data_IF_552844788156
#
_entry.id   IF_552844788156
#
_cell.length_a   1.000
_cell.length_b   1.000
_cell.length_c   1.000
_cell.angle_alpha   90.00
_cell.angle_beta   90.00
_cell.angle_gamma   90.00
#
_symmetry.space_group_name_H-M   'P 1'
#
loop_
_entity.id
_entity.type
_entity.pdbx_description
1 polymer ?
#
# COMPACT_ATOMS: atom_id res chain seq x y z
N UNK A 1 19.99 -13.68 -3.44
CA UNK A 1 18.96 -13.48 -1.92
C UNK A 1 19.00 -14.38 -0.90
N UNK A 2 19.14 -14.29 0.04
CA UNK A 2 19.48 -15.24 1.15
C UNK A 2 18.41 -16.10 2.18
N UNK A 3 17.73 -16.70 1.99
CA UNK A 3 16.84 -17.59 2.36
C UNK A 3 17.30 -18.14 4.00
N UNK A 4 16.97 -18.10 4.71
CA UNK A 4 17.29 -18.43 6.05
C UNK A 4 15.94 -19.59 6.26
N UNK A 5 16.24 -20.84 6.17
CA UNK A 5 15.65 -22.26 7.06
C UNK A 5 16.30 -22.97 7.43
N UNK A 6 15.30 -23.41 8.24
CA UNK A 6 15.26 -24.47 9.75
C UNK A 6 14.30 -23.43 11.02
N UNK A 7 14.61 -23.38 11.76
CA UNK A 7 14.25 -23.22 13.36
C UNK A 7 15.62 -22.53 14.18
N UNK A 8 15.68 -21.38 14.30
CA UNK A 8 16.87 -20.99 15.05
C UNK A 8 16.48 -21.72 16.87
N UNK A 9 17.92 -22.07 17.36
CA UNK A 9 17.57 -22.67 18.64
C UNK A 9 17.20 -21.94 19.68
N UNK A 10 16.39 -22.38 20.41
CA UNK A 10 16.04 -21.60 22.05
C UNK A 10 17.04 -21.44 22.57
N UNK A 11 18.28 -21.62 22.44
CA UNK A 11 19.39 -20.94 23.74
C UNK A 11 20.08 -20.02 23.28
N UNK A 12 20.25 -19.66 21.50
CA UNK A 12 20.67 -18.04 21.29
C UNK A 12 20.17 -17.88 20.21
N UNK A 13 19.00 -18.25 20.01
CA UNK A 13 18.50 -17.63 18.79
C UNK A 13 18.71 -17.22 17.23
N UNK A 14 20.19 -17.92 16.76
CA UNK A 14 20.44 -18.09 15.74
C UNK A 14 21.23 -19.11 15.55
N UNK A 15 21.88 -19.83 16.08
CA UNK A 15 21.92 -21.74 15.96
C UNK A 15 20.67 -22.62 15.10
N UNK A 16 21.08 -23.51 14.56
CA UNK A 16 20.34 -24.06 13.86
C UNK A 16 19.07 -23.64 12.42
N UNK A 17 19.82 -22.49 12.38
CA UNK A 17 19.42 -21.62 10.66
C UNK A 17 20.17 -22.24 9.82
N UNK A 18 19.63 -22.60 8.00
CA UNK A 18 20.73 -22.78 7.28
C UNK A 18 20.12 -21.74 6.30
N UNK A 19 21.33 -21.74 5.47
CA UNK A 19 21.35 -20.42 3.95
C UNK A 19 21.00 -21.01 3.10
N UNK A 20 20.28 -20.68 2.58
CA UNK A 20 19.73 -20.90 0.86
C UNK A 20 20.17 -20.28 0.23
N UNK A 21 20.71 -19.78 -0.67
CA UNK A 21 21.61 -18.75 -1.50
C UNK A 21 21.03 -19.08 -2.39
N UNK A 22 20.03 -17.56 -3.33
CA UNK A 22 19.37 -17.89 -4.44
C UNK A 22 19.34 -16.54 -5.16
N UNK A 23 20.43 -16.74 -6.65
CA UNK A 23 20.06 -15.55 -7.71
C UNK A 23 18.86 -15.35 -8.53
N UNK A 24 18.26 -14.52 -8.23
CA UNK A 24 16.86 -14.01 -9.19
C UNK A 24 16.91 -12.99 -10.34
N UNK A 25 16.78 -12.76 -11.36
CA UNK A 25 16.55 -12.54 -12.38
C UNK A 25 15.58 -12.06 -13.10
N UNK A 26 14.69 -10.85 -12.67
CA UNK A 26 13.03 -10.48 -13.25
C UNK A 26 13.76 -9.41 -14.04
N UNK A 27 13.19 -9.68 -15.21
CA UNK A 27 12.81 -8.87 -16.64
C UNK A 27 11.66 -8.25 -16.96
N UNK A 28 10.67 -7.40 -16.52
CA UNK A 28 9.58 -7.03 -16.91
C UNK A 28 9.43 -5.96 -17.67
N UNK A 29 8.01 -5.93 -18.96
CA UNK A 29 8.05 -5.04 -19.63
C UNK A 29 7.24 -4.51 -19.76
N UNK A 30 6.75 -2.96 -19.60
CA UNK A 30 4.74 -2.94 -19.38
C UNK A 30 4.99 -2.03 -20.88
N UNK A 31 4.35 -1.87 -21.59
CA UNK A 31 3.63 -0.63 -22.27
C UNK A 31 2.77 0.23 -22.48
N UNK A 32 1.53 0.62 -22.23
CA UNK A 32 0.75 1.76 -22.13
C UNK A 32 0.63 2.44 -23.03
N UNK A 33 -0.70 2.68 -23.38
CA UNK A 33 -1.20 3.80 -23.86
C UNK A 33 -2.89 4.25 -23.37
N UNK A 34 -2.52 6.14 -23.18
CA UNK A 34 -4.38 6.26 -22.75
C UNK A 34 -4.47 7.44 -23.96
N UNK A 35 -5.65 7.33 -24.20
CA UNK A 35 -6.35 8.85 -24.39
C UNK A 35 -7.63 8.69 -23.64
N UNK A 36 -7.52 10.29 -23.45
CA UNK A 36 -8.65 10.62 -22.93
C UNK A 36 -9.71 12.26 -23.45
N UNK A 37 -11.03 12.54 -23.81
CA UNK A 37 -11.51 13.33 -23.60
C UNK A 37 -11.98 13.91 -22.31
N UNK A 38 -12.11 15.14 -21.83
CA UNK A 38 -12.62 15.99 -21.25
C UNK A 38 -13.25 17.64 -21.17
N UNK A 39 -14.41 17.47 -21.15
CA UNK A 39 -15.44 19.10 -20.96
C UNK A 39 -16.21 19.72 -20.16
N UNK A 40 -16.87 20.11 -20.77
CA UNK A 40 -18.18 20.76 -19.78
C UNK A 40 -19.04 20.64 -21.46
N UNK A 41 -20.69 20.86 -20.07
CA UNK A 41 -21.61 20.85 -20.79
C UNK A 41 -22.46 21.88 -20.42
N UNK A 42 -23.91 22.02 -20.72
CA UNK A 42 -24.68 22.60 -20.23
C UNK A 42 -26.03 22.14 -20.49
N UNK A 43 -26.37 22.11 -19.13
CA UNK A 43 -28.34 21.12 -19.06
C UNK A 43 -29.06 21.82 -17.68
N UNK A 44 -30.05 22.06 -18.08
CA UNK A 44 -30.55 22.67 -17.07
C UNK A 44 -30.29 23.77 -16.34
N UNK A 45 -29.63 24.22 -17.38
CA UNK A 45 -29.20 25.79 -16.88
C UNK A 45 -27.68 26.07 -15.74
N UNK A 46 -27.60 24.74 -15.73
CA UNK A 46 -26.34 24.55 -14.77
C UNK A 46 -24.98 23.88 -16.25
N UNK A 47 -23.97 24.50 -15.73
CA UNK A 47 -22.50 24.09 -16.27
C UNK A 47 -22.45 22.28 -15.23
N UNK A 48 -22.49 21.65 -16.53
CA UNK A 48 -21.30 20.22 -16.08
C UNK A 48 -20.21 19.85 -16.23
N UNK A 49 -19.97 18.63 -16.02
CA UNK A 49 -18.62 18.34 -16.34
C UNK A 49 -18.37 17.06 -16.62
N UNK A 50 -17.62 16.31 -17.84
CA UNK A 50 -17.76 14.91 -18.42
C UNK A 50 -16.55 14.59 -18.78
N UNK A 51 -16.11 13.43 -18.65
CA UNK A 51 -14.56 12.85 -19.51
C UNK A 51 -15.26 11.43 -19.69
N UNK A 52 -14.37 10.79 -21.25
CA UNK A 52 -14.23 9.81 -21.49
C UNK A 52 -13.00 9.02 -21.69
N UNK A 53 -12.24 7.95 -21.45
CA UNK A 53 -11.13 7.48 -21.85
C UNK A 53 -11.03 6.08 -22.03
N UNK A 54 -10.19 6.08 -23.04
CA UNK A 54 -9.19 4.38 -23.02
C UNK A 54 -7.84 4.38 -22.72
N UNK A 55 -7.96 3.22 -21.96
CA UNK A 55 -6.48 2.51 -21.71
C UNK A 55 -5.87 1.43 -22.35
N UNK A 56 -4.84 1.03 -22.65
CA UNK A 56 -4.54 -0.12 -22.83
C UNK A 56 -2.90 0.04 -22.31
N UNK A 57 -2.91 -1.43 -21.75
CA UNK A 57 -1.46 -1.82 -21.19
C UNK A 57 -1.10 -3.18 -21.51
N UNK A 58 0.20 -3.57 -21.82
CA UNK A 58 0.63 -5.04 -22.35
C UNK A 58 1.97 -5.21 -21.29
N UNK A 59 1.63 -5.94 -20.06
CA UNK A 59 2.65 -6.40 -19.55
C UNK A 59 3.35 -8.04 -19.49
N UNK A 60 4.50 -7.76 -19.57
CA UNK A 60 4.93 -9.19 -19.64
C UNK A 60 6.46 -9.52 -18.35
N UNK A 61 6.54 -9.71 -17.90
CA UNK A 61 7.67 -10.72 -17.05
C UNK A 61 8.07 -11.61 -17.12
N UNK A 62 9.38 -11.98 -16.91
CA UNK A 62 10.06 -13.37 -17.21
C UNK A 62 11.36 -13.46 -16.09
N UNK A 63 11.66 -14.27 -14.99
CA UNK A 63 12.03 -14.64 -14.17
C UNK A 63 12.90 -16.04 -14.67
N UNK A 64 13.79 -15.77 -14.20
CA UNK A 64 15.36 -16.94 -14.02
C UNK A 64 15.70 -16.96 -12.72
N UNK A 65 16.07 -17.96 -12.02
CA UNK A 65 16.45 -18.46 -10.38
C UNK A 65 17.30 -19.36 -10.84
N UNK A 66 18.19 -19.52 -9.88
CA UNK A 66 19.23 -20.55 -9.56
C UNK A 66 19.49 -20.40 -7.90
N UNK A 67 19.02 -21.66 -7.42
CA UNK A 67 19.83 -22.07 -5.82
C UNK A 67 21.23 -22.18 -6.03
N UNK A 68 21.73 -21.56 -5.14
CA UNK A 68 23.17 -21.96 -4.91
C UNK A 68 23.25 -23.69 -3.74
N UNK A 69 24.10 -24.05 -3.40
CA UNK A 69 24.54 -25.01 -2.43
C UNK A 69 24.18 -24.65 -1.09
N UNK A 70 23.85 -25.16 0.09
CA UNK A 70 23.61 -24.99 1.11
C UNK A 70 24.91 -24.54 1.96
N UNK A 71 24.75 -23.10 2.87
CA UNK A 71 25.49 -22.60 3.15
C UNK A 71 25.99 -23.18 4.15
N UNK A 72 25.41 -24.35 4.80
CA UNK A 72 25.21 -25.02 6.21
C UNK A 72 24.87 -24.61 6.66
N UNK A 73 24.55 -25.38 7.94
CA UNK A 73 24.18 -24.52 9.60
C UNK A 73 24.89 -23.40 10.34
N UNK A 74 24.41 -22.22 10.35
CA UNK A 74 24.66 -21.41 10.99
C UNK A 74 25.32 -21.86 12.83
N UNK A 75 26.26 -21.93 13.16
CA UNK A 75 26.68 -22.01 14.40
C UNK A 75 27.36 -21.07 15.46
N UNK A 76 27.53 -20.31 14.44
CA UNK A 76 28.47 -18.67 15.51
C UNK A 76 27.29 -17.34 15.23
N UNK A 77 27.48 -16.89 15.94
CA UNK A 77 27.02 -15.35 15.68
C UNK A 77 26.91 -14.73 14.25
N UNK A 78 25.34 -14.78 14.03
CA UNK A 78 25.12 -14.31 12.69
C UNK A 78 26.14 -13.02 12.07
N UNK A 79 26.40 -11.77 12.82
CA UNK A 79 26.68 -10.81 12.54
C UNK A 79 28.49 -11.07 12.15
N UNK A 80 28.96 -11.67 12.68
CA UNK A 80 30.55 -12.52 12.54
C UNK A 80 30.54 -13.40 11.35
N UNK A 81 29.23 -13.79 10.69
CA UNK A 81 29.83 -15.39 10.09
C UNK A 81 30.02 -14.55 8.50
N UNK A 82 30.54 -15.06 7.80
CA UNK A 82 31.01 -14.99 6.25
C UNK A 82 31.03 -15.87 5.73
N UNK A 83 29.86 -16.15 5.15
CA UNK A 83 29.47 -17.39 3.78
C UNK A 83 30.47 -17.09 2.65
N UNK A 84 31.02 -18.35 2.42
CA UNK A 84 31.74 -18.94 0.91
C UNK A 84 30.58 -18.76 -0.01
N UNK A 85 31.36 -18.27 -0.73
CA UNK A 85 30.36 -18.25 -2.38
C UNK A 85 29.47 -19.89 -2.95
N UNK A 86 28.90 -20.14 -2.82
CA UNK A 86 27.91 -20.82 -3.16
C UNK A 86 28.65 -21.59 -4.63
N UNK A 87 28.45 -23.09 -4.73
CA UNK A 87 27.99 -23.71 -5.88
C UNK A 87 26.71 -23.34 -6.46
N UNK A 88 26.26 -22.72 -7.82
CA UNK A 88 24.81 -22.46 -8.06
C UNK A 88 24.84 -23.69 -8.98
N UNK A 89 23.71 -24.28 -9.00
CA UNK A 89 22.75 -24.78 -9.81
C UNK A 89 22.76 -24.29 -11.25
N UNK A 90 21.69 -25.06 -11.93
CA UNK A 90 21.25 -24.56 -13.15
C UNK A 90 20.30 -23.49 -12.63
N UNK A 91 20.20 -22.66 -13.96
CA UNK A 91 19.25 -21.27 -14.04
C UNK A 91 18.11 -22.50 -14.55
N UNK A 92 17.00 -21.99 -13.99
CA UNK A 92 15.63 -22.30 -14.02
C UNK A 92 15.11 -20.90 -14.51
N UNK A 93 13.83 -21.20 -15.56
CA UNK A 93 12.94 -20.34 -15.68
C UNK A 93 11.52 -20.45 -15.65
N UNK A 94 11.00 -19.48 -14.63
CA UNK A 94 9.57 -19.14 -14.12
C UNK A 94 8.98 -18.92 -15.44
N UNK A 95 7.71 -19.69 -15.10
CA UNK A 95 6.33 -19.17 -16.33
C UNK A 95 6.13 -17.54 -16.65
N UNK A 96 6.37 -17.41 -17.89
CA UNK A 96 6.36 -16.35 -17.96
C UNK A 96 5.08 -15.94 -17.83
N UNK A 97 4.90 -14.26 -17.45
CA UNK A 97 3.17 -13.55 -17.02
C UNK A 97 3.54 -12.73 -18.22
N UNK A 98 1.90 -12.81 -18.96
CA UNK A 98 1.60 -11.66 -19.99
C UNK A 98 0.27 -11.71 -19.28
N UNK A 99 -0.07 -10.06 -19.56
CA UNK A 99 -1.50 -9.42 -18.94
C UNK A 99 -1.64 -8.76 -20.00
N UNK A 100 -2.38 -8.33 -20.96
CA UNK A 100 -3.08 -7.47 -21.88
C UNK A 100 -4.51 -6.72 -21.04
N UNK A 101 -4.36 -4.99 -20.70
CA UNK A 101 -5.28 -5.19 -20.14
C UNK A 101 -6.20 -3.68 -20.75
N UNK A 102 -7.09 -3.72 -21.20
CA UNK A 102 -7.90 -2.52 -22.18
C UNK A 102 -9.61 -2.21 -21.32
N UNK A 103 -9.53 -0.76 -21.22
CA UNK A 103 -10.38 0.23 -20.30
C UNK A 103 -11.10 0.71 -21.12
N UNK A 104 -12.39 0.69 -21.04
CA UNK A 104 -12.99 2.36 -21.85
C UNK A 104 -13.70 2.98 -20.27
N UNK A 105 -13.20 3.88 -19.97
CA UNK A 105 -14.20 4.78 -19.10
C UNK A 105 -15.07 5.96 -18.63
N UNK A 106 -16.35 6.27 -18.56
CA UNK A 106 -16.70 7.32 -18.67
C UNK A 106 -17.06 7.83 -17.28
N UNK A 107 -17.09 9.14 -17.05
CA UNK A 107 -17.73 10.00 -16.33
C UNK A 107 -18.15 10.87 -16.15
N UNK A 108 -19.41 11.65 -15.27
CA UNK A 108 -20.14 13.23 -15.19
C UNK A 108 -19.55 13.52 -13.98
N UNK A 109 -19.77 14.55 -13.87
CA UNK A 109 -20.73 15.83 -12.65
C UNK A 109 -21.28 16.64 -12.79
N UNK A 110 -22.57 16.11 -12.19
CA UNK A 110 -23.55 16.92 -11.93
C UNK A 110 -23.55 17.90 -11.29
N UNK A 111 -23.82 18.80 -11.45
CA UNK A 111 -23.86 20.39 -10.59
C UNK A 111 -25.77 20.29 -10.56
N UNK A 112 -26.37 20.53 -9.37
CA UNK A 112 -27.79 20.35 -9.24
C UNK A 112 -27.89 21.99 -7.94
N UNK A 113 -27.55 23.10 -8.75
CA UNK A 113 -27.49 24.37 -7.78
C UNK A 113 -25.93 24.33 -7.47
N UNK A 114 -25.36 25.29 -6.46
CA UNK A 114 -24.55 25.59 -5.86
C UNK A 114 -23.55 24.36 -4.84
N UNK A 115 -24.44 23.88 -4.40
CA UNK A 115 -24.18 23.02 -3.38
C UNK A 115 -23.99 21.27 -3.20
N UNK A 116 -25.01 20.90 -4.42
CA UNK A 116 -25.24 19.83 -4.21
C UNK A 116 -24.64 19.15 -5.85
N UNK A 117 -24.18 18.33 -6.01
CA UNK A 117 -23.40 17.14 -7.07
C UNK A 117 -22.94 16.16 -6.81
N UNK A 118 -23.64 15.51 -8.02
CA UNK A 118 -23.93 14.05 -8.53
C UNK A 118 -22.36 13.54 -9.19
N UNK A 119 -21.63 12.37 -8.32
CA UNK A 119 -20.71 12.16 -9.70
C UNK A 119 -20.94 10.52 -10.16
N UNK A 120 -21.23 10.65 -11.18
CA UNK A 120 -21.68 9.16 -12.08
C UNK A 120 -20.78 8.49 -13.25
N UNK A 121 -20.26 7.05 -12.66
CA UNK A 121 -19.19 7.00 -13.82
C UNK A 121 -19.05 5.42 -14.15
N UNK A 122 -18.89 5.05 -15.03
CA UNK A 122 -18.51 3.46 -15.15
C UNK A 122 -16.98 2.76 -15.82
N UNK A 123 -16.41 2.19 -15.49
CA UNK A 123 -15.36 1.72 -16.16
C UNK A 123 -15.53 0.30 -16.76
N UNK A 124 -15.79 -0.08 -18.26
CA UNK A 124 -15.66 -1.37 -19.13
C UNK A 124 -14.11 -1.88 -19.36
N UNK A 125 -13.58 -2.88 -18.14
CA UNK A 125 -12.50 -3.06 -18.19
C UNK A 125 -12.34 -5.13 -18.82
N UNK A 126 -11.75 -5.25 -19.82
CA UNK A 126 -10.90 -6.13 -20.17
C UNK A 126 -9.53 -6.82 -19.89
N UNK A 127 -9.43 -7.84 -19.06
CA UNK A 127 -8.39 -8.37 -18.97
C UNK A 127 -8.03 -9.64 -19.74
N UNK A 128 -6.96 -10.14 -20.42
CA UNK A 128 -6.55 -11.20 -20.77
C UNK A 128 -5.48 -11.81 -20.57
N UNK A 129 -4.88 -13.03 -19.59
CA UNK A 129 -3.73 -13.49 -19.41
C UNK A 129 -3.39 -14.72 -20.30
N UNK A 130 -2.46 -15.12 -19.90
CA UNK A 130 -2.06 -16.87 -20.24
C UNK A 130 -3.14 -17.91 -20.05
N UNK A 131 -3.99 -17.49 -18.43
CA UNK A 131 -4.85 -18.30 -17.92
C UNK A 131 -6.03 -18.10 -18.16
N UNK A 132 -6.75 -16.96 -18.47
CA UNK A 132 -7.82 -16.74 -18.54
C UNK A 132 -7.78 -15.29 -19.61
N UNK A 133 -9.72 -15.00 -20.21
CA UNK A 133 -9.77 -14.22 -20.39
C UNK A 133 -11.28 -13.51 -19.80
N UNK A 134 -11.08 -12.59 -19.10
CA UNK A 134 -12.56 -11.59 -18.49
C UNK A 134 -12.62 -10.28 -18.32
N UNK A 135 -13.91 -10.10 -18.42
CA UNK A 135 -14.26 -8.40 -18.53
C UNK A 135 -15.61 -8.08 -17.57
N UNK A 136 -15.53 -7.06 -17.37
CA UNK A 136 -16.49 -6.53 -16.33
C UNK A 136 -16.62 -4.80 -16.22
N UNK A 137 -18.09 -4.59 -16.08
CA UNK A 137 -18.46 -3.03 -16.04
C UNK A 137 -18.33 -2.67 -14.71
N UNK A 138 -17.44 -1.66 -14.30
CA UNK A 138 -17.52 -1.34 -12.66
C UNK A 138 -17.96 0.02 -12.57
N UNK A 139 -19.30 0.25 -11.99
CA UNK A 139 -20.39 1.64 -12.34
C UNK A 139 -19.17 2.33 -10.54
N UNK A 140 -19.34 3.49 -10.79
CA UNK A 140 -19.17 4.41 -9.55
C UNK A 140 -20.58 5.26 -9.24
N UNK A 141 -20.43 6.00 -8.41
CA UNK A 141 -21.62 6.89 -8.15
C UNK A 141 -20.80 7.47 -6.57
N UNK A 142 -21.32 9.09 -6.42
CA UNK A 142 -21.04 10.03 -5.08
C UNK A 142 -21.63 10.93 -5.68
N UNK A 143 -21.99 11.22 -4.13
CA UNK A 143 -22.79 12.73 -4.10
C UNK A 143 -21.92 13.11 -3.27
N UNK A 144 -22.07 14.54 -3.44
CA UNK A 144 -21.16 15.62 -2.21
C UNK A 144 -22.23 17.05 -2.09
N UNK A 145 -22.56 17.19 -0.96
CA UNK A 145 -23.43 17.98 -0.73
C UNK A 145 -22.66 19.34 0.50
N UNK A 146 -22.42 20.66 0.23
CA UNK A 146 -21.70 21.99 0.75
C UNK A 146 -23.11 22.26 1.97
N UNK A 147 -22.74 21.89 2.82
CA UNK A 147 -23.20 22.60 4.11
C UNK A 147 -22.76 23.55 4.42
N UNK A 148 -21.70 24.26 4.33
CA UNK A 148 -20.88 25.71 4.22
C UNK A 148 -19.96 25.65 3.37
N UNK A 149 -19.22 26.97 3.54
CA UNK A 149 -18.06 27.18 2.56
C UNK A 149 -17.24 26.42 2.93
N UNK A 150 -17.36 25.67 3.87
CA UNK A 150 -16.16 25.29 4.91
C UNK A 150 -16.13 23.54 5.28
N UNK A 151 -17.41 23.12 5.00
CA UNK A 151 -17.64 21.82 5.18
C UNK A 151 -18.61 20.74 4.22
N UNK A 152 -18.09 20.18 3.84
CA UNK A 152 -19.06 19.12 2.89
C UNK A 152 -18.92 17.86 2.99
N UNK A 153 -20.04 17.36 3.43
CA UNK A 153 -20.95 15.77 3.57
C UNK A 153 -20.60 14.84 1.68
N UNK A 154 -20.32 14.06 2.12
CA UNK A 154 -20.14 12.65 0.87
C UNK A 154 -20.40 11.64 1.49
N UNK A 155 -20.87 10.94 0.16
CA UNK A 155 -21.33 9.51 0.00
C UNK A 155 -20.73 9.12 -1.67
N UNK A 156 -19.73 7.86 -0.89
CA UNK A 156 -19.67 7.31 -2.19
C UNK A 156 -19.82 5.53 -2.74
N UNK A 157 -20.27 5.17 -3.53
CA UNK A 157 -20.42 3.60 -4.01
C UNK A 157 -18.94 3.51 -5.05
N UNK A 158 -18.04 2.14 -5.05
CA UNK A 158 -17.01 1.78 -6.11
C UNK A 158 -17.78 0.53 -6.24
N UNK A 159 -17.25 -0.18 -7.70
CA UNK A 159 -16.84 -1.29 -7.69
C UNK A 159 -16.33 -1.77 -8.18
N UNK A 160 -15.52 -2.94 -7.58
CA UNK A 160 -13.89 -3.32 -7.69
C UNK A 160 -13.63 -4.44 -8.53
N UNK A 161 -13.06 -4.52 -9.23
CA UNK A 161 -12.49 -5.87 -10.36
C UNK A 161 -11.03 -5.98 -10.35
N UNK A 162 -10.58 -7.00 -9.57
CA UNK A 162 -8.58 -7.02 -10.05
C UNK A 162 -8.33 -8.16 -10.41
N UNK A 163 -8.08 -8.51 -11.27
CA UNK A 163 -7.42 -9.49 -11.33
C UNK A 163 -6.10 -10.62 -10.30
N UNK A 164 -6.32 -12.01 -10.30
CA UNK A 164 -4.91 -12.42 -10.01
C UNK A 164 -4.53 -13.87 -10.76
N UNK A 165 -3.91 -14.50 -9.91
CA UNK A 165 -2.90 -15.50 -10.28
C UNK A 165 -2.53 -16.77 -9.51
N UNK A 166 -3.68 -16.84 -9.13
CA UNK A 166 -3.68 -17.58 -7.73
C UNK A 166 -4.62 -18.89 -7.60
N UNK A 167 -3.62 -20.24 -7.58
CA UNK A 167 -4.72 -21.27 -7.85
C UNK A 167 -5.53 -21.49 -6.91
N UNK A 168 -7.15 -21.46 -7.01
CA UNK A 168 -7.91 -22.13 -6.33
C UNK A 168 -7.76 -23.28 -5.63
N UNK A 169 -7.83 -23.81 -4.34
CA UNK A 169 -7.58 -24.50 -3.98
C UNK A 169 -8.64 -25.94 -4.03
N UNK A 170 -10.14 -25.29 -4.37
CA UNK A 170 -11.31 -25.95 -4.60
C UNK A 170 -11.84 -26.51 -5.99
N UNK A 171 -11.52 -25.31 -6.72
CA UNK A 171 -11.46 -26.10 -8.35
C UNK A 171 -10.08 -26.46 -8.87
N UNK A 172 -8.75 -26.32 -8.38
CA UNK A 172 -7.58 -26.69 -9.33
C UNK A 172 -7.09 -25.81 -10.40
N UNK A 173 -7.78 -24.38 -10.62
CA UNK A 173 -7.93 -23.69 -11.64
C UNK A 173 -7.63 -22.17 -11.31
N UNK A 174 -6.51 -21.41 -11.79
CA UNK A 174 -6.44 -19.90 -11.57
C UNK A 174 -7.95 -19.20 -11.42
N UNK A 175 -7.82 -18.89 -10.23
CA UNK A 175 -8.48 -18.45 -9.57
C UNK A 175 -9.80 -16.85 -10.07
N UNK A 176 -11.01 -16.73 -10.69
CA UNK A 176 -11.38 -16.11 -11.68
C UNK A 176 -10.96 -14.70 -10.57
N UNK A 177 -10.95 -13.52 -10.73
CA UNK A 177 -10.80 -12.01 -10.53
C UNK A 177 -11.73 -12.02 -9.43
N UNK A 178 -10.83 -10.87 -8.15
CA UNK A 178 -11.76 -10.79 -7.50
C UNK A 178 -12.44 -9.06 -7.79
N UNK A 179 -13.64 -9.45 -7.35
CA UNK A 179 -14.90 -8.43 -7.01
C UNK A 179 -15.43 -7.74 -5.74
N UNK A 180 -15.79 -6.80 -6.14
CA UNK A 180 -16.18 -6.44 -4.24
C UNK A 180 -16.99 -5.41 -4.99
N UNK A 181 -17.20 -4.80 -3.90
CA UNK A 181 -17.70 -3.31 -3.70
C UNK A 181 -17.64 -2.62 -2.60
N UNK A 182 -17.06 -1.07 -2.63
CA UNK A 182 -17.00 -0.17 -1.75
C UNK A 182 -17.87 0.84 -1.03
N UNK A 183 -18.29 1.43 0.20
CA UNK A 183 -19.33 2.19 0.36
C UNK A 183 -18.23 3.28 0.97
N UNK A 184 -18.43 4.36 1.29
CA UNK A 184 -18.14 5.29 1.98
C UNK A 184 -18.81 6.89 2.47
N UNK A 185 -18.71 6.99 3.57
CA UNK A 185 -19.84 8.64 4.03
C UNK A 185 -18.64 9.46 4.22
N UNK A 186 -18.46 10.45 4.39
CA UNK A 186 -17.87 11.43 5.13
C UNK A 186 -17.61 12.86 5.23
N UNK A 187 -17.38 13.33 5.70
CA UNK A 187 -17.21 14.98 6.00
C UNK A 187 -15.48 15.24 5.35
N UNK A 188 -15.64 16.29 4.81
CA UNK A 188 -14.60 17.11 4.32
C UNK A 188 -14.52 18.24 4.69
N UNK A 189 -13.45 19.14 5.04
CA UNK A 189 -13.34 20.41 6.13
C UNK A 189 -12.27 21.19 5.07
N UNK A 190 -12.22 22.64 5.12
CA UNK A 190 -11.69 23.83 4.45
C UNK A 190 -11.92 24.85 5.38
N UNK A 191 -10.64 25.16 6.34
CA UNK A 191 -10.63 26.20 6.85
C UNK A 191 -9.66 27.26 7.21
N UNK A 192 -9.34 28.18 7.49
CA UNK A 192 -8.16 29.47 6.99
C UNK A 192 -8.00 29.73 5.71
N UNK A 193 -9.24 29.41 4.52
CA UNK A 193 -8.57 29.91 3.43
C UNK A 193 -8.55 28.84 2.79
N UNK A 194 -8.20 27.50 2.73
CA UNK A 194 -7.67 26.35 2.00
C UNK A 194 -6.48 26.03 3.15
N UNK A 195 -5.66 26.78 3.45
CA UNK A 195 -4.83 26.62 4.46
C UNK A 195 -4.84 25.36 5.44
N UNK A 196 -5.93 24.95 6.34
CA UNK A 196 -5.89 23.88 6.65
C UNK A 196 -7.06 22.83 6.30
N UNK A 197 -6.77 21.62 5.98
CA UNK A 197 -7.96 20.86 5.44
C UNK A 197 -7.98 19.91 6.89
N UNK A 198 -9.36 19.44 6.35
CA UNK A 198 -9.61 17.64 7.41
C UNK A 198 -10.64 16.84 6.48
N UNK A 199 -10.92 15.76 7.18
CA UNK A 199 -11.41 14.67 6.96
C UNK A 199 -12.02 13.59 7.82
N UNK A 200 -12.97 13.24 8.24
CA UNK A 200 -13.33 12.16 8.61
C UNK A 200 -14.59 11.46 7.73
N UNK A 201 -14.19 10.19 7.56
CA UNK A 201 -15.36 8.57 6.81
C UNK A 201 -15.16 7.74 7.36
N UNK A 202 -16.32 6.72 7.74
CA UNK A 202 -16.88 6.18 7.72
C UNK A 202 -16.58 4.46 6.28
N UNK A 203 -16.22 3.91 6.53
CA UNK A 203 -15.77 2.90 5.04
C UNK A 203 -16.75 1.38 5.59
N UNK A 204 -17.12 0.76 4.38
CA UNK A 204 -17.26 -0.49 4.31
C UNK A 204 -17.01 -1.16 2.93
N UNK A 205 -15.68 -1.73 2.66
CA UNK A 205 -15.67 -2.57 1.41
C UNK A 205 -15.94 -4.46 1.76
N UNK A 206 -16.46 -4.60 0.74
CA UNK A 206 -16.58 -6.34 0.42
C UNK A 206 -16.17 -6.45 -0.88
N UNK A 207 -15.15 -7.80 -0.90
CA UNK A 207 -14.63 -8.44 -1.49
C UNK A 207 -14.32 -9.98 -1.44
N UNK A 208 -15.43 -10.29 -2.68
CA UNK A 208 -14.97 -11.84 -3.16
C UNK A 208 -14.03 -12.14 -3.85
N UNK A 209 -14.23 -13.42 -4.48
CA UNK A 209 -13.32 -14.69 -5.05
C UNK A 209 -11.94 -13.86 -4.50
N UNK A 210 -11.67 -13.27 -3.33
CA UNK A 210 -10.52 -13.12 -2.60
C UNK A 210 -9.12 -14.21 -1.96
N UNK A 211 -8.22 -14.35 -2.30
CA UNK A 211 -7.08 -15.53 -1.80
C UNK A 211 -6.94 -15.48 -0.54
N UNK A 212 -7.39 -15.76 0.72
CA UNK A 212 -7.07 -16.10 1.88
C UNK A 212 -6.30 -16.15 2.82
N UNK A 213 -5.30 -16.71 2.12
CA UNK A 213 -3.85 -17.71 2.57
C UNK A 213 -3.09 -17.89 1.40
N UNK A 214 -2.77 -17.06 0.42
CA UNK A 214 -1.46 -17.79 -0.47
C UNK A 214 -0.89 -18.25 -0.07
N UNK A 215 -0.13 -19.27 -0.11
CA UNK A 215 1.05 -20.58 -0.08
C UNK A 215 1.46 -20.61 -1.23
N UNK A 216 2.77 -21.07 -1.50
CA UNK A 216 3.33 -21.69 -2.24
C UNK A 216 3.30 -22.58 -2.77
N UNK A 217 2.76 -23.47 -3.56
CA UNK A 217 2.27 -24.71 -4.76
C UNK A 217 3.39 -25.25 -5.28
N UNK A 218 4.23 -26.08 -4.98
CA UNK A 218 5.13 -27.10 -6.08
C UNK A 218 4.52 -27.48 -7.17
N UNK A 219 3.30 -28.08 -6.53
CA UNK A 219 2.61 -28.79 -7.58
C UNK A 219 2.19 -27.98 -9.32
N UNK A 220 1.49 -26.94 -9.11
CA UNK A 220 1.39 -25.81 -10.11
C UNK A 220 2.32 -24.90 -10.42
N UNK A 221 3.36 -24.98 -9.44
CA UNK A 221 4.50 -23.83 -9.81
C UNK A 221 3.97 -22.39 -9.63
N UNK A 222 2.95 -22.29 -8.40
CA UNK A 222 2.48 -20.85 -8.55
C UNK A 222 1.70 -20.83 -6.72
N UNK A 223 1.59 -19.62 -6.53
CA UNK A 223 0.33 -19.44 -5.32
C UNK A 223 -0.92 -20.49 -5.53
N UNK A 224 -1.28 -21.14 -4.24
CA UNK A 224 -2.72 -22.07 -4.26
C UNK A 224 -3.10 -21.01 -3.16
N UNK A 225 -4.38 -20.77 -2.92
CA UNK A 225 -5.42 -20.55 -1.75
C UNK A 225 -7.03 -20.83 -1.98
N UNK A 226 -7.54 -20.89 -0.15
CA UNK A 226 -8.97 -20.98 -0.07
C UNK A 226 -9.01 -19.51 -1.15
N UNK A 227 -9.93 -19.71 -1.78
CA UNK A 227 -11.10 -18.44 -1.89
C UNK A 227 -12.28 -18.01 -1.15
N UNK A 228 -12.45 -16.93 -1.13
CA UNK A 228 -13.78 -16.90 0.06
C UNK A 228 -13.79 -14.86 -0.43
N UNK A 229 -14.62 -14.36 0.84
CA UNK A 229 -15.21 -12.92 1.18
C UNK A 229 -14.21 -12.51 1.94
N UNK A 230 -13.45 -11.62 2.18
CA UNK A 230 -13.00 -10.21 3.03
C UNK A 230 -14.29 -9.21 3.11
N UNK A 231 -14.55 -9.03 4.32
CA UNK A 231 -14.63 -7.36 4.43
C UNK A 231 -13.58 -6.51 5.52
N UNK A 232 -13.57 -5.58 5.22
CA UNK A 232 -12.79 -4.23 5.41
C UNK A 232 -13.30 -3.35 5.91
N UNK A 233 -13.88 -2.72 7.08
CA UNK A 233 -14.91 -1.96 7.94
C UNK A 233 -14.31 -0.96 8.46
N UNK A 234 -14.62 0.37 8.69
CA UNK A 234 -13.65 1.28 9.76
C UNK A 234 -13.81 2.51 10.02
N UNK A 235 -12.88 3.49 10.27
CA UNK A 235 -13.14 5.05 10.32
C UNK A 235 -11.80 5.41 10.23
N UNK A 236 -11.57 6.63 9.37
CA UNK A 236 -10.29 7.12 8.76
C UNK A 236 -10.52 8.84 9.39
N UNK A 237 -9.38 9.39 9.76
CA UNK A 237 -9.30 10.82 10.03
C UNK A 237 -8.34 11.07 9.88
N UNK A 238 -8.06 12.38 9.36
CA UNK A 238 -7.19 13.45 8.73
C UNK A 238 -7.11 14.56 8.93
N UNK A 239 -5.81 15.12 9.34
CA UNK A 239 -5.82 16.72 8.74
C UNK A 239 -4.61 17.16 8.50
N UNK A 240 -4.76 17.87 7.21
CA UNK A 240 -3.13 18.33 6.93
C UNK A 240 -3.44 20.08 6.71
N UNK A 241 -2.02 20.59 6.84
CA UNK A 241 -2.08 21.91 6.67
C UNK A 241 -1.51 23.10 7.64
N UNK A 242 -1.71 24.36 7.48
CA UNK A 242 -0.98 25.05 8.39
C UNK A 242 -2.19 25.20 9.77
N UNK A 243 -1.91 24.96 10.98
CA UNK A 243 -2.59 25.13 12.38
C UNK A 243 -1.87 26.90 12.56
N UNK A 244 -1.13 26.96 12.11
CA UNK A 244 -0.60 28.87 12.61
C UNK A 244 -0.03 29.45 11.52
N UNK A 245 0.76 30.27 11.71
CA UNK A 245 1.45 30.78 10.39
C UNK A 245 2.35 30.21 10.19
N UNK A 246 3.50 29.98 11.61
CA UNK A 246 4.18 29.49 11.62
C UNK A 246 4.18 27.39 11.86
N UNK A 247 3.18 26.84 12.05
CA UNK A 247 3.27 25.82 12.25
C UNK A 247 2.13 25.07 11.14
N UNK A 248 2.97 23.93 10.55
CA UNK A 248 2.15 23.20 10.04
C UNK A 248 2.15 21.79 10.26
N UNK A 249 1.22 21.18 10.38
CA UNK A 249 0.83 19.87 10.66
C UNK A 249 0.28 19.15 9.68
N UNK A 250 0.65 17.72 10.08
CA UNK A 250 -0.02 16.19 9.38
C UNK A 250 -1.01 15.38 10.14
N UNK A 251 -1.79 15.21 10.20
CA UNK A 251 -2.59 13.96 11.12
C UNK A 251 -3.08 13.38 10.92
N UNK A 252 -2.69 11.67 10.95
CA UNK A 252 -4.01 10.70 9.63
C UNK A 252 -4.06 9.69 11.18
N UNK A 253 -4.78 9.39 10.87
CA UNK A 253 -5.10 8.05 11.84
C UNK A 253 -6.47 7.40 10.97
N UNK A 254 -5.93 5.49 11.13
CA UNK A 254 -7.20 4.72 10.80
C UNK A 254 -7.43 3.92 11.62
N UNK A 255 -8.69 3.25 11.92
CA UNK A 255 -9.10 2.10 12.70
C UNK A 255 -9.91 1.14 11.90
N UNK A 256 -9.68 -0.04 11.57
CA UNK A 256 -10.52 -1.14 10.77
C UNK A 256 -10.67 -2.41 10.92
N UNK A 257 -11.62 -3.06 11.12
CA UNK A 257 -11.73 -4.72 11.22
C UNK A 257 -11.76 -5.41 9.65
N UNK A 258 -11.07 -6.58 9.76
CA UNK A 258 -10.48 -7.02 8.41
C UNK A 258 -11.06 -8.91 8.68
N UNK A 259 -12.29 -8.99 8.03
CA UNK A 259 -12.64 -10.49 8.39
C UNK A 259 -13.05 -11.41 7.49
N UNK A 260 -12.35 -12.13 7.14
CA UNK A 260 -13.20 -13.56 6.69
C UNK A 260 -14.13 -14.10 6.97
N UNK A 261 -15.28 -13.81 5.92
CA UNK A 261 -16.70 -13.96 5.82
C UNK A 261 -16.95 -15.07 6.28
N UNK A 262 -16.78 -16.28 6.00
CA UNK A 262 -16.55 -17.63 6.29
C UNK A 262 -16.37 -17.85 7.42
N UNK A 263 -15.06 -18.04 8.03
CA UNK A 263 -14.32 -18.41 9.57
C UNK A 263 -14.75 -17.18 10.95
N UNK A 264 -14.97 -15.87 10.36
CA UNK A 264 -15.71 -14.99 11.00
C UNK A 264 -14.18 -14.73 12.02
N UNK A 265 -12.86 -14.94 11.36
CA UNK A 265 -12.16 -14.87 11.82
C UNK A 265 -11.19 -13.11 11.09
N UNK A 266 -9.71 -12.67 11.57
CA UNK A 266 -9.33 -12.03 11.15
C UNK A 266 -8.52 -12.35 9.86
N UNK A 267 -8.68 -11.60 8.67
CA UNK A 267 -8.56 -11.74 7.68
C UNK A 267 -7.11 -11.14 7.77
N UNK A 268 -6.36 -11.51 6.77
CA UNK A 268 -4.39 -11.11 7.01
C UNK A 268 -4.11 -10.51 8.21
N UNK A 269 -4.22 -11.24 9.06
CA UNK A 269 -3.37 -10.84 10.40
C UNK A 269 -2.28 -10.20 10.34
N UNK A 270 -1.24 -10.04 9.17
CA UNK A 270 -0.17 -9.63 8.68
C UNK A 270 -0.11 -8.12 8.31
N UNK A 271 -1.35 -7.82 8.31
CA UNK A 271 -2.20 -6.26 8.05
C UNK A 271 -2.57 -5.25 9.33
N UNK A 272 -1.92 -4.16 9.70
CA UNK A 272 -1.98 -3.38 11.05
C UNK A 272 -3.23 -3.16 10.45
N UNK A 273 -4.20 -2.97 11.41
CA UNK A 273 -5.78 -2.52 11.78
C UNK A 273 -5.70 -1.58 12.08
N UNK A 274 -4.80 -0.83 13.02
CA UNK A 274 -4.98 0.48 13.72
C UNK A 274 -3.24 1.22 13.01
N UNK A 275 -3.58 2.19 12.66
CA UNK A 275 -2.39 3.38 12.69
C UNK A 275 -1.97 4.69 12.91
N UNK A 276 -1.69 5.54 13.01
CA UNK A 276 -0.94 6.81 13.88
C UNK A 276 0.23 7.07 12.55
N UNK A 277 -0.54 8.40 12.34
CA UNK A 277 0.75 9.36 11.87
C UNK A 277 0.64 10.76 12.20
N UNK A 278 1.64 11.30 12.96
CA UNK A 278 1.74 12.68 12.89
C UNK A 278 2.77 13.49 12.59
N UNK A 279 3.19 14.02 12.02
CA UNK A 279 4.18 15.02 11.88
C UNK A 279 3.33 16.62 11.75
N UNK A 280 4.76 17.27 13.12
CA UNK A 280 4.80 18.84 12.92
C UNK A 280 6.05 19.28 12.62
N UNK A 281 5.72 20.28 11.99
CA UNK A 281 6.85 21.12 11.64
C UNK A 281 6.45 22.41 11.76
N UNK A 282 7.95 23.32 12.65
CA UNK A 282 7.54 24.82 13.07
C UNK A 282 8.46 25.49 12.27
N UNK A 283 8.23 26.85 11.96
CA UNK A 283 9.38 27.85 11.16
C UNK A 283 9.52 28.74 12.98
N UNK A 284 10.89 28.87 12.98
CA UNK A 284 11.11 29.71 14.34
C UNK A 284 10.94 31.17 13.96
N UNK A 285 9.90 31.74 14.65
CA UNK A 285 9.93 32.87 14.10
C UNK A 285 10.79 34.20 14.06
N UNK A 286 12.11 33.79 15.95
CA UNK A 286 12.93 34.30 15.79
C UNK A 286 14.18 33.84 14.74
N UNK A 287 14.32 33.10 13.83
CA UNK A 287 15.17 32.43 13.09
C UNK A 287 14.23 32.14 12.26
N UNK A 288 13.88 32.88 10.90
CA UNK A 288 11.99 32.28 10.18
C UNK A 288 13.35 31.63 9.18
N UNK A 289 14.78 31.07 8.98
CA UNK A 289 15.45 30.63 8.29
C UNK A 289 15.50 29.44 8.75
N UNK A 290 14.86 28.96 9.82
CA UNK A 290 15.35 27.40 10.50
C UNK A 290 13.60 26.69 10.94
N UNK A 291 13.80 25.87 10.73
CA UNK A 291 12.64 25.44 10.55
C UNK A 291 12.89 23.76 11.05
N UNK A 292 12.34 23.43 12.26
CA UNK A 292 12.60 22.05 13.22
C UNK A 292 10.76 21.46 12.77
N UNK A 293 11.07 19.76 13.07
CA UNK A 293 9.87 19.31 12.64
C UNK A 293 10.09 17.80 14.12
N UNK A 294 8.68 16.93 13.75
CA UNK A 294 8.88 15.51 14.81
C UNK A 294 7.83 14.80 14.10
N UNK A 295 8.39 13.88 14.16
CA UNK A 295 6.73 12.60 13.29
C UNK A 295 7.19 11.61 14.43
N UNK A 296 5.84 11.49 14.41
CA UNK A 296 5.38 10.26 15.38
C UNK A 296 4.23 8.85 14.17
N UNK A 297 5.07 7.79 14.23
CA UNK A 297 4.36 6.77 13.37
C UNK A 297 4.15 5.72 14.17
N UNK A 298 2.48 4.98 14.18
CA UNK A 298 2.19 4.31 15.41
C UNK A 298 1.44 2.97 14.68
N UNK A 299 1.64 1.73 15.01
CA UNK A 299 0.81 0.47 14.56
C UNK A 299 0.72 -0.35 15.43
N UNK A 300 -0.56 -1.02 15.34
CA UNK A 300 -1.23 -1.64 16.41
C UNK A 300 0.11 -3.17 15.86
N UNK A 301 -0.22 -4.26 17.08
CA UNK A 301 0.23 -5.64 16.45
C UNK A 301 -0.01 -6.35 15.31
N UNK A 302 0.77 -7.13 14.20
CA UNK A 302 0.46 -7.63 13.76
C UNK A 302 1.39 -9.13 13.76
N UNK A 303 0.39 -10.40 12.90
CA UNK A 303 1.32 -11.67 12.86
C UNK A 303 1.21 -12.36 11.50
N UNK A 304 1.94 -13.39 11.72
CA UNK A 304 1.59 -14.23 10.36
C UNK A 304 1.81 -15.79 10.89
N UNK A 305 1.09 -16.61 10.56
CA UNK A 305 0.96 -18.06 10.39
C UNK A 305 1.30 -19.25 9.40
N UNK A 306 1.47 -18.79 8.24
CA UNK A 306 1.63 -19.23 7.15
C UNK A 306 2.56 -20.59 7.34
N UNK A 307 3.49 -20.52 8.04
CA UNK A 307 4.68 -21.69 8.15
C UNK A 307 5.06 -21.59 9.58
N UNK A 308 5.36 -20.31 10.48
CA UNK A 308 5.85 -20.62 11.17
C UNK A 308 4.88 -18.82 12.25
N UNK A 309 4.54 -19.01 13.30
CA UNK A 309 4.02 -18.06 13.88
C UNK A 309 5.09 -16.70 14.14
N UNK A 310 5.33 -15.95 13.57
CA UNK A 310 5.80 -14.80 13.73
C UNK A 310 5.09 -13.47 14.28
N UNK A 311 5.26 -12.24 15.62
CA UNK A 311 4.52 -11.79 15.92
C UNK A 311 5.78 -10.21 15.58
N UNK A 312 5.11 -9.09 15.48
CA UNK A 312 5.24 -7.87 15.85
C UNK A 312 4.64 -7.09 16.87
N UNK A 313 4.64 -7.00 17.86
CA UNK A 313 3.97 -5.87 19.01
C UNK A 313 3.77 -4.33 18.48
N UNK A 314 3.17 -3.77 18.75
CA UNK A 314 2.40 -2.54 18.40
C UNK A 314 4.19 -1.81 18.85
N UNK A 315 4.45 -0.82 18.14
CA UNK A 315 5.42 -0.02 18.37
C UNK A 315 5.02 1.49 17.42
N UNK A 316 5.91 2.55 18.28
CA UNK A 316 6.03 4.00 17.73
C UNK A 316 7.51 4.26 17.21
N UNK A 317 7.80 4.78 16.10
CA UNK A 317 8.83 5.73 15.85
C UNK A 317 8.89 7.40 15.77
N UNK A 318 9.54 7.44 16.71
CA UNK A 318 10.02 8.96 16.48
C UNK A 318 10.99 9.45 15.60
N UNK A 319 10.80 10.44 15.16
CA UNK A 319 11.47 11.25 14.43
C UNK A 319 11.76 12.90 14.18
N UNK A 320 12.78 12.98 14.11
CA UNK A 320 13.00 14.26 14.17
C UNK A 320 13.87 14.92 12.70
N UNK A 321 13.09 16.43 12.26
CA UNK A 321 14.39 17.04 11.61
C UNK A 321 14.61 18.54 11.75
N UNK A 322 15.82 19.38 11.28
CA UNK A 322 16.06 20.72 11.06
C UNK A 322 16.13 20.69 10.02
N UNK A 323 16.02 22.38 9.39
CA UNK A 323 16.88 22.47 7.91
C UNK A 323 16.70 24.06 8.41
N UNK A 324 17.83 24.63 7.88
CA UNK A 324 18.22 26.03 7.53
C UNK A 324 18.88 26.25 6.49
N UNK A 325 17.54 27.54 6.21
CA UNK A 325 18.05 28.30 4.93
C UNK A 325 19.15 29.24 4.99
N UNK A 326 20.26 28.54 4.19
CA UNK A 326 21.32 29.50 4.56
C UNK A 326 21.08 30.98 3.94
N UNK A 327 20.93 30.53 2.21
CA UNK A 327 20.47 31.66 1.67
C UNK A 327 19.42 30.58 0.52
N UNK A 328 18.87 32.09 -0.23
CA UNK A 328 17.78 31.26 -0.87
C UNK A 328 18.51 30.33 -1.87
N UNK A 329 19.90 30.34 -2.46
CA UNK A 329 20.18 28.63 -2.89
C UNK A 329 20.71 27.68 -2.40
N UNK A 330 21.17 27.80 -0.74
CA UNK A 330 21.64 26.55 -0.19
C UNK A 330 20.62 26.58 1.17
N UNK A 331 20.50 25.12 0.98
CA UNK A 331 19.75 24.87 2.48
C UNK A 331 20.33 23.58 3.21
N UNK A 332 20.53 23.32 4.41
CA UNK A 332 20.97 22.38 5.16
C UNK A 332 20.03 21.84 5.70
N UNK A 333 19.61 20.39 5.92
CA UNK A 333 18.54 19.66 6.47
C UNK A 333 19.24 18.25 7.49
N UNK A 334 19.39 18.29 8.40
CA UNK A 334 19.39 17.09 9.28
C UNK A 334 18.27 16.05 9.94
N UNK A 335 17.98 15.43 9.54
CA UNK A 335 17.14 14.30 10.12
C UNK A 335 17.88 13.07 11.07
N UNK A 336 16.93 12.68 12.37
CA UNK A 336 17.15 11.96 13.55
C UNK A 336 15.81 10.91 13.03
N UNK A 337 16.12 9.71 12.35
CA UNK A 337 15.06 8.43 12.12
C UNK A 337 14.96 7.54 13.12
N UNK A 338 14.35 7.23 13.77
CA UNK A 338 14.01 5.99 15.06
C UNK A 338 14.75 6.38 15.91
N UNK A 339 14.45 7.62 16.78
CA UNK A 339 15.50 8.01 18.04
C UNK A 339 15.48 7.31 19.42
N UNK A 340 14.14 6.53 19.31
CA UNK A 340 13.62 5.41 20.64
C UNK A 340 14.83 4.43 20.25
N UNK A 341 15.48 4.21 18.79
CA UNK A 341 16.20 2.87 18.38
C UNK A 341 14.71 1.50 18.51
N UNK A 342 13.56 1.64 18.41
CA UNK A 342 13.20 0.65 18.47
C UNK A 342 13.08 -0.51 17.33
N UNK A 343 13.38 -1.64 18.18
CA UNK A 343 13.73 -2.81 17.28
C UNK A 343 12.36 -3.30 16.85
N UNK A 344 11.77 -3.40 15.44
CA UNK A 344 11.04 -3.68 15.45
C UNK A 344 10.77 -4.23 13.19
N UNK A 345 9.91 -5.11 13.38
CA UNK A 345 9.99 -5.53 12.03
C UNK A 345 8.71 -4.62 10.94
N UNK A 346 9.51 -4.30 9.28
CA UNK A 346 8.31 -3.63 9.07
C UNK A 346 7.13 -4.16 8.02
N UNK A 347 7.66 -5.57 8.01
CA UNK A 347 6.18 -6.51 7.36
C UNK A 347 6.74 -7.76 8.00
N UNK A 348 5.62 -8.51 7.90
CA UNK A 348 5.44 -10.25 8.07
C UNK A 348 4.69 -10.59 7.05
N UNK A 349 5.39 -11.78 6.25
CA UNK A 349 5.14 -12.47 4.94
C UNK A 349 5.75 -13.79 5.27
N UNK A 350 4.21 -14.73 5.22
CA UNK A 350 5.35 -16.48 4.41
C UNK A 350 5.79 -17.09 6.04
N UNK A 351 5.76 -16.45 6.85
CA UNK A 351 6.60 -17.03 8.29
C UNK A 351 7.91 -16.06 8.23
N UNK A 352 7.94 -15.24 7.85
CA UNK A 352 9.50 -14.67 7.78
C UNK A 352 8.85 -12.98 7.78
N UNK A 353 10.03 -11.79 8.90
CA UNK A 353 9.86 -10.60 8.94
C UNK A 353 11.09 -10.29 8.56
N UNK A 354 11.03 -8.63 8.49
CA UNK A 354 11.86 -7.82 7.79
C UNK A 354 12.24 -6.84 8.89
N UNK A 355 13.46 -6.59 9.73
CA UNK A 355 13.75 -5.52 10.50
C UNK A 355 13.95 -4.10 10.20
N UNK A 356 13.36 -3.34 11.03
CA UNK A 356 13.35 -1.96 10.32
C UNK A 356 14.67 -1.49 10.31
N UNK A 357 14.82 -0.29 9.76
CA UNK A 357 16.45 0.40 10.24
C UNK A 357 16.34 0.87 11.60
N UNK A 358 17.50 0.66 12.48
CA UNK A 358 17.86 1.33 13.99
C UNK A 358 17.95 2.94 13.92
N UNK A 359 18.14 3.47 15.10
CA UNK A 359 18.19 4.52 14.94
C UNK A 359 19.20 5.14 13.75
N UNK A 360 18.73 6.22 13.19
CA UNK A 360 20.04 6.38 11.76
C UNK A 360 19.84 8.02 11.58
N UNK A 361 20.57 8.66 11.72
CA UNK A 361 20.86 10.23 11.26
C UNK A 361 21.60 10.29 9.61
N UNK A 362 21.13 11.50 9.04
CA UNK A 362 20.96 11.82 7.68
C UNK A 362 21.33 13.03 7.72
N UNK A 363 22.89 13.31 6.72
CA UNK A 363 22.74 14.83 6.56
C UNK A 363 22.49 15.44 5.31
N UNK A 364 21.87 16.32 4.72
CA UNK A 364 21.64 17.02 3.06
C UNK A 364 22.13 18.02 3.12
N UNK A 365 22.30 18.62 1.95
CA UNK A 365 22.70 19.97 1.68
C UNK A 365 22.05 19.88 0.08
N UNK A 366 21.40 21.24 -0.05
CA UNK A 366 20.40 21.19 -0.94
C UNK A 366 21.01 22.56 -1.60
N UNK A 367 21.37 22.70 -3.46
CA UNK A 367 21.72 23.16 -4.00
C UNK A 367 20.22 23.80 -4.93
N UNK A 368 19.77 25.07 -4.61
CA UNK A 368 18.93 25.65 -6.15
C UNK A 368 19.24 26.41 -7.17
N UNK A 369 19.51 26.45 -7.91
CA UNK A 369 19.77 27.02 -9.23
C UNK A 369 19.12 27.89 -9.78
#
# INVERSE_FOLDING_TARGET
MLYLNGSPSATDNTSGISLLPEIYNQKFKETTANADIQGTFNLLGQQHEANIGYNWSKYNAQSVYSYGSSLGVITTDLPSWTPEEPTWGDFTYADPEERVMKSVYGATRLHLGEDLKFILGANYTEIETLDYKKNKVSPYAGITYNFTPEYTGYMSYTSIFRPQTVIDLSTKQTAVPVEGESYEVGVKSSWLDGALTGNIAIFRTDEDNFALNPLWDPLYNKYSSPIGTIRSQGVEVGLTGKLTDNLDLVFGFSTFSLKNMESGERGRPNIPTQTLNVLASYTVPQIPKLKVGASIKWQDDIHDTSYSTVKQDAYALLNVMASYDLNEHVMFQVNGNNLTNEKYLTGLSGGQGYYGAPANYTVAVKFKY
#
